data_IF_950834854817
#
_entry.id   IF_950834854817
#
_cell.length_a   1.000
_cell.length_b   1.000
_cell.length_c   1.000
_cell.angle_alpha   90.00
_cell.angle_beta   90.00
_cell.angle_gamma   90.00
#
_symmetry.space_group_name_H-M   'P 1'
#
loop_
_entity.id
_entity.type
_entity.pdbx_description
1 polymer ?
#
# COMPACT_ATOMS: atom_id res chain seq x y z
N UNK A 1 3.66 12.80 26.85
CA UNK A 1 4.52 11.64 26.64
C UNK A 1 5.48 11.58 25.50
N UNK A 2 6.24 13.02 25.59
CA UNK A 2 7.57 13.23 24.60
C UNK A 2 8.85 12.44 24.57
N UNK A 3 9.34 11.81 25.94
CA UNK A 3 10.11 11.51 26.09
C UNK A 3 10.63 9.87 26.15
N UNK A 4 9.81 9.20 25.32
CA UNK A 4 9.89 7.22 25.41
C UNK A 4 11.23 7.55 24.54
N UNK A 5 11.62 7.13 25.02
CA UNK A 5 12.92 6.02 23.94
C UNK A 5 12.48 5.46 23.37
N UNK A 6 13.15 5.00 21.99
CA UNK A 6 12.29 4.11 20.62
C UNK A 6 10.93 4.31 20.76
N UNK A 7 10.25 5.56 20.95
CA UNK A 7 8.92 5.87 19.96
C UNK A 7 8.59 5.41 18.79
N UNK A 8 9.64 5.41 18.00
CA UNK A 8 9.25 4.66 16.55
C UNK A 8 9.43 3.14 16.49
N UNK A 9 8.67 2.66 17.88
CA UNK A 9 9.29 0.96 17.29
C UNK A 9 8.02 0.24 18.50
N UNK A 10 7.51 1.35 18.74
CA UNK A 10 6.17 0.89 20.19
C UNK A 10 5.15 0.21 19.42
N UNK A 11 4.32 0.55 18.20
CA UNK A 11 3.89 -0.52 17.21
C UNK A 11 4.17 -1.77 17.37
N UNK A 12 5.95 -2.04 17.01
CA UNK A 12 6.00 -3.30 16.31
C UNK A 12 6.34 -3.96 17.56
N UNK A 13 6.86 -3.42 18.91
CA UNK A 13 6.56 -4.12 20.10
C UNK A 13 5.31 -4.73 20.30
N UNK A 14 3.89 -3.98 20.31
CA UNK A 14 2.75 -4.16 20.11
C UNK A 14 2.52 -5.56 19.34
N UNK A 15 2.67 -5.41 18.09
CA UNK A 15 2.59 -6.64 17.24
C UNK A 15 3.26 -7.65 17.12
N UNK A 16 4.55 -7.72 17.89
CA UNK A 16 4.75 -9.00 18.17
C UNK A 16 4.00 -9.93 19.29
N UNK A 17 3.79 -9.65 20.33
CA UNK A 17 2.35 -9.84 20.87
C UNK A 17 1.27 -10.81 20.34
N UNK A 18 1.02 -10.04 18.98
CA UNK A 18 -0.01 -10.92 18.16
C UNK A 18 0.07 -11.75 16.86
N UNK A 19 1.40 -11.22 16.27
CA UNK A 19 0.99 -11.69 14.97
C UNK A 19 1.36 -12.88 14.47
N UNK A 20 0.96 -13.84 15.41
CA UNK A 20 1.12 -15.33 14.94
C UNK A 20 -0.19 -16.10 15.08
N UNK A 21 -1.05 -15.11 15.23
CA UNK A 21 -2.74 -15.32 15.52
C UNK A 21 -3.23 -15.02 13.93
N UNK A 22 -2.43 -14.33 12.96
CA UNK A 22 -2.99 -13.62 11.60
C UNK A 22 -2.07 -13.98 10.50
N UNK A 23 -2.52 -14.28 9.17
CA UNK A 23 -1.68 -14.52 8.28
C UNK A 23 -1.52 -13.20 7.77
N UNK A 24 -2.35 -12.04 7.91
CA UNK A 24 -1.74 -10.23 7.41
C UNK A 24 -2.84 -10.06 8.60
N UNK A 25 -1.48 -8.84 9.05
CA UNK A 25 -1.91 -7.62 9.83
C UNK A 25 -1.97 -6.35 8.92
N UNK A 26 -3.13 -5.39 8.47
CA UNK A 26 -3.13 -4.15 7.71
C UNK A 26 -2.82 -3.24 8.30
N UNK A 27 -2.13 -2.24 8.24
CA UNK A 27 -1.93 -0.89 9.30
C UNK A 27 -2.17 0.23 8.11
N UNK A 28 -3.59 0.90 8.36
CA UNK A 28 -4.18 1.92 7.78
C UNK A 28 -3.41 3.24 7.70
N UNK A 29 -2.87 3.82 7.18
CA UNK A 29 -2.06 4.97 7.50
C UNK A 29 -2.84 6.11 7.14
N UNK A 30 -2.74 7.09 7.97
CA UNK A 30 -3.07 7.97 7.42
C UNK A 30 -2.05 9.39 6.14
N UNK A 31 -2.17 9.89 5.63
CA UNK A 31 -1.51 10.66 4.21
C UNK A 31 -0.47 11.46 4.85
N UNK A 32 0.15 10.98 5.81
CA UNK A 32 1.03 11.96 6.63
C UNK A 32 2.38 11.25 6.73
N UNK A 33 3.45 12.23 6.78
CA UNK A 33 4.55 11.45 6.85
C UNK A 33 5.56 11.60 8.73
N UNK A 34 4.32 11.78 9.77
CA UNK A 34 4.00 11.90 10.89
C UNK A 34 4.78 10.78 11.12
N UNK A 35 4.88 10.93 13.04
CA UNK A 35 5.32 9.77 13.69
C UNK A 35 4.82 8.37 13.98
N UNK A 36 3.58 8.85 13.54
CA UNK A 36 2.41 7.29 13.37
C UNK A 36 2.29 6.48 12.22
N UNK A 37 3.05 7.27 10.79
CA UNK A 37 3.61 6.34 9.78
C UNK A 37 4.89 6.06 9.83
N UNK A 38 6.09 6.66 10.67
CA UNK A 38 7.42 6.21 10.69
C UNK A 38 6.88 4.49 11.67
N UNK A 39 5.97 5.14 13.05
CA UNK A 39 5.79 3.45 13.61
C UNK A 39 5.17 2.39 12.69
N UNK A 40 4.37 2.63 11.80
CA UNK A 40 3.51 1.96 10.66
C UNK A 40 5.14 1.33 10.14
N UNK A 41 5.45 2.21 9.13
CA UNK A 41 6.62 1.36 8.68
C UNK A 41 7.71 0.64 9.32
N UNK A 42 8.07 1.23 10.85
CA UNK A 42 9.23 0.60 11.59
C UNK A 42 8.78 -0.99 11.85
N UNK A 43 7.29 -1.46 11.84
CA UNK A 43 6.64 -2.56 12.66
C UNK A 43 6.28 -3.39 11.11
N UNK A 44 6.21 -2.95 9.75
CA UNK A 44 5.61 -3.47 8.81
C UNK A 44 7.14 -4.37 8.03
N UNK A 45 6.54 -5.60 7.41
CA UNK A 45 7.34 -6.23 6.71
C UNK A 45 7.33 -5.54 4.84
N UNK A 46 6.36 -4.94 4.71
CA UNK A 46 6.12 -4.47 3.34
C UNK A 46 5.08 -3.11 3.36
N UNK A 47 5.25 -2.20 2.44
CA UNK A 47 4.33 -1.33 2.26
C UNK A 47 3.93 -0.95 0.40
N UNK A 48 2.29 -1.08 0.65
CA UNK A 48 1.55 -0.97 -0.67
C UNK A 48 1.22 0.80 -0.53
N UNK A 49 1.43 1.46 -1.56
CA UNK A 49 1.48 2.73 -1.83
C UNK A 49 0.41 2.92 -2.82
N UNK A 50 -0.75 2.98 -2.02
CA UNK A 50 -1.76 3.89 -2.93
C UNK A 50 -1.59 5.15 -3.58
N UNK A 51 -1.89 5.87 -4.93
CA UNK A 51 -1.35 6.98 -5.32
C UNK A 51 -2.98 7.23 -6.43
N UNK A 52 -2.80 8.62 -6.00
CA UNK A 52 -4.21 8.76 -6.90
C UNK A 52 -3.31 9.47 -8.05
N UNK A 53 -4.56 9.12 -9.40
CA UNK A 53 -3.64 10.15 -10.76
C UNK A 53 -4.11 11.57 -10.99
N UNK A 54 -3.57 11.90 -10.01
CA UNK A 54 -3.16 13.46 -9.97
C UNK A 54 -1.85 13.77 -9.95
N UNK A 55 -1.02 15.35 -10.14
CA UNK A 55 -0.15 15.89 -9.69
C UNK A 55 0.64 15.65 -8.67
N UNK A 56 -0.56 16.33 -7.57
CA UNK A 56 0.15 16.62 -6.67
C UNK A 56 0.33 14.99 -6.02
N UNK A 57 -0.21 13.72 -6.38
CA UNK A 57 0.25 12.57 -5.45
C UNK A 57 1.00 11.92 -6.60
N UNK A 58 1.51 12.06 -7.33
CA UNK A 58 2.68 11.73 -8.12
C UNK A 58 3.82 12.30 -7.71
N UNK A 59 3.85 13.96 -7.29
CA UNK A 59 4.73 14.59 -7.15
C UNK A 59 4.90 14.29 -5.63
N UNK A 60 3.85 13.90 -4.15
CA UNK A 60 4.34 13.60 -3.26
C UNK A 60 4.89 11.69 -2.83
N UNK A 61 4.43 11.04 -4.23
CA UNK A 61 5.02 9.81 -4.11
C UNK A 61 6.50 9.88 -4.16
N UNK A 62 7.66 10.69 -4.70
CA UNK A 62 8.95 10.54 -4.44
C UNK A 62 9.16 10.95 -3.20
N UNK A 63 8.41 12.02 -2.14
CA UNK A 63 8.67 12.08 -0.75
C UNK A 63 8.65 11.36 0.19
N UNK A 64 7.56 10.51 -0.03
CA UNK A 64 7.06 8.93 0.72
C UNK A 64 7.95 8.28 0.28
N UNK A 65 8.72 7.79 -1.05
CA UNK A 65 9.50 6.75 -1.40
C UNK A 65 11.44 7.05 -0.66
N UNK A 66 11.37 8.74 -0.80
CA UNK A 66 12.70 8.87 0.23
C UNK A 66 12.55 8.30 2.07
N UNK A 67 11.57 8.98 2.17
CA UNK A 67 11.11 8.62 3.56
C UNK A 67 10.90 7.18 3.63
N UNK A 68 10.49 6.39 3.06
CA UNK A 68 10.33 4.53 3.43
C UNK A 68 11.69 4.25 3.09
N UNK A 69 12.46 4.84 2.07
CA UNK A 69 13.96 4.47 2.20
C UNK A 69 14.83 4.85 3.11
N UNK A 70 14.19 5.86 3.88
CA UNK A 70 15.30 6.47 4.99
C UNK A 70 15.15 6.06 6.61
N UNK A 71 13.70 5.13 6.96
CA UNK A 71 13.12 4.21 7.74
C UNK A 71 13.71 2.76 7.71
N UNK A 72 13.74 2.27 5.97
CA UNK A 72 14.29 1.13 5.60
C UNK A 72 15.98 1.36 6.05
N UNK A 73 16.89 2.24 5.99
CA UNK A 73 18.32 2.23 6.23
C UNK A 73 18.32 2.24 7.79
N UNK A 74 17.55 3.52 8.36
CA UNK A 74 17.81 3.65 9.66
C UNK A 74 17.08 3.02 10.95
N UNK A 75 15.88 2.03 10.78
CA UNK A 75 14.98 1.90 11.48
C UNK A 75 14.32 0.66 11.42
N UNK A 76 14.02 0.10 10.31
CA UNK A 76 13.47 -1.37 9.67
C UNK A 76 14.42 -1.56 8.43
N UNK A 77 15.44 -2.44 8.20
CA UNK A 77 16.45 -3.13 6.78
C UNK A 77 15.55 -3.81 6.61
N UNK A 78 14.63 -4.82 6.87
CA UNK A 78 13.55 -5.54 6.54
C UNK A 78 12.59 -4.80 5.64
N UNK A 79 12.49 -3.87 5.62
CA UNK A 79 10.82 -2.76 5.25
C UNK A 79 11.48 -3.07 3.41
N UNK A 80 10.42 -3.62 2.70
CA UNK A 80 10.21 -3.49 1.56
C UNK A 80 9.03 -2.79 0.86
N UNK A 81 8.86 -2.01 -0.29
CA UNK A 81 8.07 -1.80 -0.91
C UNK A 81 7.56 -2.52 -1.91
N UNK A 82 5.88 -2.97 -1.51
CA UNK A 82 5.46 -4.75 -1.97
C UNK A 82 5.17 -3.69 -3.73
N UNK A 83 4.67 -2.66 -4.02
CA UNK A 83 4.16 -1.94 -4.98
C UNK A 83 3.30 -0.65 -5.08
N UNK A 84 3.21 0.00 -5.89
CA UNK A 84 2.61 0.92 -6.43
C UNK A 84 1.19 0.84 -6.56
N UNK A 85 0.07 1.29 -6.43
CA UNK A 85 -1.63 1.03 -6.59
C UNK A 85 -1.96 2.26 -7.45
N UNK A 86 -2.06 2.15 -8.14
CA UNK A 86 -2.75 3.42 -9.11
C UNK A 86 -4.62 3.29 -8.08
N UNK A 87 -4.75 4.49 -7.62
CA UNK A 87 -6.35 4.66 -7.52
C UNK A 87 -7.13 5.85 -7.86
N UNK A 88 -8.42 5.45 -8.01
CA UNK A 88 -9.06 6.55 -7.85
C UNK A 88 -9.16 7.07 -10.01
N UNK A 89 -8.68 6.34 -10.36
CA UNK A 89 -8.29 6.29 -11.98
C UNK A 89 -9.70 6.67 -12.51
N UNK A 90 -9.55 7.61 -13.07
CA UNK A 90 -10.91 8.27 -14.36
C UNK A 90 -10.31 8.23 -15.59
N UNK A 91 -10.14 7.03 -16.09
CA UNK A 91 -9.81 6.70 -17.57
C UNK A 91 -10.49 7.76 -18.44
N UNK A 92 -11.57 8.17 -18.71
CA UNK A 92 -12.20 9.27 -19.41
C UNK A 92 -11.29 10.17 -19.45
N UNK A 93 -10.67 10.84 -18.20
CA UNK A 93 -9.59 11.98 -18.57
C UNK A 93 -8.33 11.57 -19.48
N UNK A 94 -7.78 12.31 -20.26
CA UNK A 94 -6.27 11.59 -21.22
C UNK A 94 -5.44 12.42 -20.08
N UNK A 95 -5.86 13.36 -19.09
CA UNK A 95 -4.88 13.83 -17.65
C UNK A 95 -4.89 12.59 -16.74
N UNK A 96 -5.74 11.78 -16.52
CA UNK A 96 -5.20 10.41 -15.70
C UNK A 96 -4.35 9.54 -16.28
N UNK A 97 -5.13 9.54 -17.71
CA UNK A 97 -4.05 8.60 -18.27
C UNK A 97 -2.64 9.21 -18.49
N UNK A 98 -2.27 9.90 -18.71
CA UNK A 98 -0.88 10.61 -18.92
C UNK A 98 -0.21 10.40 -17.62
N UNK A 99 -0.85 10.79 -16.47
CA UNK A 99 -0.10 10.39 -15.42
C UNK A 99 -0.36 8.86 -15.04
N UNK A 100 -1.05 8.13 -15.01
CA UNK A 100 -0.91 6.76 -15.30
C UNK A 100 0.46 5.98 -15.77
N UNK A 101 0.71 6.41 -17.38
CA UNK A 101 1.72 6.38 -17.66
C UNK A 101 3.08 6.85 -16.89
N UNK A 102 3.39 7.93 -16.92
CA UNK A 102 4.18 8.69 -16.20
C UNK A 102 4.41 7.49 -15.16
N UNK A 103 4.00 7.50 -14.22
CA UNK A 103 3.87 6.17 -13.08
C UNK A 103 4.38 5.24 -13.31
N UNK A 104 4.07 4.32 -14.57
CA UNK A 104 4.35 3.14 -14.71
C UNK A 104 5.87 3.53 -15.56
N UNK A 105 5.98 4.83 -16.44
CA UNK A 105 7.29 4.88 -17.29
C UNK A 105 8.40 4.93 -16.13
N UNK A 106 8.36 5.95 -15.14
CA UNK A 106 8.92 6.06 -14.37
C UNK A 106 9.60 5.32 -12.88
N UNK A 107 8.39 4.20 -12.31
CA UNK A 107 8.95 3.60 -11.38
C UNK A 107 8.57 2.42 -11.70
N UNK A 108 8.03 1.42 -12.87
CA UNK A 108 7.78 0.40 -13.18
C UNK A 108 8.65 -0.61 -13.57
N UNK A 109 10.31 0.45 -13.91
CA UNK A 109 11.79 -0.76 -14.00
C UNK A 109 12.57 -1.19 -12.97
N UNK A 110 11.97 -0.46 -11.78
CA UNK A 110 12.74 -0.53 -10.37
C UNK A 110 11.42 -0.96 -9.32
N UNK A 111 10.14 -0.36 -9.55
CA UNK A 111 9.12 -1.27 -8.28
C UNK A 111 7.83 -1.61 -8.92
N UNK A 112 7.21 -2.33 -8.29
CA UNK A 112 5.82 -3.16 -9.13
C UNK A 112 5.20 -2.02 -8.94
N UNK A 113 4.63 -1.74 -10.15
CA UNK A 113 3.37 -0.96 -10.24
C UNK A 113 2.31 -1.42 -10.43
N UNK A 114 1.19 -2.34 -9.66
CA UNK A 114 -0.18 -2.88 -9.68
C UNK A 114 -0.76 -2.66 -11.23
N UNK A 115 -0.89 -4.49 -11.97
CA UNK A 115 -1.92 -3.84 -12.99
C UNK A 115 -2.92 -3.61 -12.60
N UNK A 116 -4.26 -4.24 -11.53
CA UNK A 116 -5.06 -3.42 -10.74
C UNK A 116 -5.39 -1.99 -10.83
N UNK A 117 -5.88 -1.39 -11.00
CA UNK A 117 -6.16 0.09 -11.01
C UNK A 117 -7.45 0.48 -10.46
N UNK A 118 -7.50 0.93 -9.27
CA UNK A 118 -8.81 1.09 -8.86
C UNK A 118 -9.53 2.51 -9.31
N UNK A 119 -10.41 2.20 -9.71
CA UNK A 119 -11.10 3.23 -10.51
C UNK A 119 -12.30 4.47 -9.64
N UNK A 120 -12.13 5.54 -10.31
CA UNK A 120 -13.02 6.48 -9.35
C UNK A 120 -14.35 5.88 -9.69
N UNK A 121 -15.56 6.16 -8.35
CA UNK A 121 -16.88 5.23 -8.59
C UNK A 121 -17.06 6.25 -7.60
N UNK A 122 -18.77 6.75 -7.63
CA UNK A 122 -19.63 7.09 -6.78
C UNK A 122 -20.19 6.36 -6.27
N UNK A 123 -20.73 4.85 -6.12
CA UNK A 123 -20.76 3.94 -5.73
C UNK A 123 -19.96 3.87 -4.32
N UNK A 124 -18.70 3.36 -4.58
CA UNK A 124 -17.49 3.46 -3.94
C UNK A 124 -17.57 4.44 -2.92
N UNK A 125 -17.75 5.69 -3.55
CA UNK A 125 -17.67 7.00 -2.01
C UNK A 125 -19.15 6.54 -1.25
N UNK A 126 -20.40 5.96 -1.70
CA UNK A 126 -21.90 5.90 -0.40
C UNK A 126 -21.41 4.98 0.32
N UNK A 127 -20.13 3.83 -0.10
CA UNK A 127 -20.07 2.76 0.97
C UNK A 127 -19.61 3.20 2.38
N UNK A 128 -18.80 4.40 2.50
CA UNK A 128 -18.10 5.08 3.60
C UNK A 128 -19.54 5.57 4.33
N UNK A 129 -20.97 6.25 4.04
CA UNK A 129 -21.55 6.55 4.16
C UNK A 129 -22.68 5.17 4.82
N UNK A 130 -22.26 4.49 4.06
CA UNK A 130 -23.59 3.58 4.65
C UNK A 130 -22.73 1.93 5.62
N UNK A 131 -21.69 2.40 6.04
CA UNK A 131 -20.87 1.41 6.64
C UNK A 131 -21.11 -0.18 5.75
N UNK A 132 -20.67 -0.27 4.65
CA UNK A 132 -20.70 -1.32 4.29
C UNK A 132 -19.48 -1.50 3.45
N UNK A 133 -18.92 -2.46 2.60
CA UNK A 133 -18.19 -3.26 1.91
C UNK A 133 -18.62 -3.05 0.77
N UNK A 134 -17.67 -2.71 -0.09
CA UNK A 134 -17.85 -2.71 -1.77
C UNK A 134 -18.70 -3.79 -2.19
N UNK A 135 -17.73 -5.01 -1.73
CA UNK A 135 -18.69 -6.63 -2.14
C UNK A 135 -19.82 -6.67 -2.01
N UNK A 136 -20.22 -6.00 -1.04
CA UNK A 136 -21.80 -5.94 -0.19
C UNK A 136 -22.66 -4.95 -1.28
N UNK A 137 -22.56 -3.77 -1.44
CA UNK A 137 -22.79 -2.45 -2.00
C UNK A 137 -22.93 -2.99 -3.37
N UNK A 138 -22.33 -3.00 -4.27
CA UNK A 138 -21.89 -3.35 -5.24
C UNK A 138 -21.13 -4.86 -6.15
N UNK A 139 -21.71 -5.67 -5.67
CA UNK A 139 -20.31 -7.30 -6.05
C UNK A 139 -20.02 -6.81 -7.52
N UNK A 140 -20.93 -7.11 -8.47
CA UNK A 140 -20.77 -7.01 -9.63
C UNK A 140 -20.22 -5.89 -10.43
N UNK A 141 -19.70 -4.83 -9.55
CA UNK A 141 -19.21 -3.41 -9.63
C UNK A 141 -17.94 -3.49 -9.88
N UNK A 142 -17.64 -2.80 -11.21
CA UNK A 142 -15.99 -2.04 -11.45
C UNK A 142 -14.56 -2.07 -10.59
N UNK A 143 -14.75 -2.08 -9.38
CA UNK A 143 -14.54 -1.39 -8.39
C UNK A 143 -13.89 -2.42 -7.54
N UNK A 144 -15.22 -3.33 -7.37
CA UNK A 144 -15.25 -4.56 -6.55
C UNK A 144 -14.13 -6.01 -6.89
N UNK A 145 -14.48 -5.67 -8.59
CA UNK A 145 -13.69 -6.30 -9.85
C UNK A 145 -12.24 -6.07 -9.80
N UNK A 146 -12.10 -4.95 -9.37
CA UNK A 146 -10.46 -4.20 -9.70
C UNK A 146 -9.90 -4.68 -8.28
N UNK A 147 -10.32 -4.59 -6.85
CA UNK A 147 -10.08 -5.12 -5.67
C UNK A 147 -9.78 -6.86 -5.47
N UNK A 148 -10.55 -7.13 -5.99
CA UNK A 148 -10.18 -8.90 -6.46
C UNK A 148 -9.19 -8.75 -7.30
N UNK A 149 -8.92 -8.52 -8.07
CA UNK A 149 -7.71 -8.27 -9.23
C UNK A 149 -6.50 -8.18 -8.33
N UNK A 150 -6.55 -7.07 -7.55
CA UNK A 150 -5.55 -6.39 -6.54
C UNK A 150 -5.12 -7.77 -5.18
N UNK A 151 -6.36 -8.45 -4.74
CA UNK A 151 -6.49 -9.27 -3.89
C UNK A 151 -5.53 -10.21 -4.74
N UNK A 152 -5.47 -11.17 -5.61
CA UNK A 152 -4.96 -11.87 -6.12
C UNK A 152 -3.59 -12.05 -7.18
N UNK A 153 -3.11 -10.45 -6.68
CA UNK A 153 -1.89 -10.02 -7.34
C UNK A 153 -0.85 -10.31 -5.85
N UNK A 154 -1.26 -9.54 -4.83
CA UNK A 154 -0.91 -9.54 -3.82
C UNK A 154 -0.55 -10.68 -2.97
N UNK A 155 -1.54 -11.63 -2.99
CA UNK A 155 -1.53 -12.84 -2.59
C UNK A 155 -0.38 -14.04 -3.79
N UNK A 156 -0.46 -13.82 -4.90
CA UNK A 156 0.25 -14.48 -5.47
C UNK A 156 2.07 -14.05 -5.65
N UNK A 157 2.34 -12.69 -5.30
CA UNK A 157 3.29 -12.41 -4.50
C UNK A 157 3.72 -12.73 -3.06
N UNK A 158 2.72 -12.61 -2.58
CA UNK A 158 3.06 -13.82 -0.97
C UNK A 158 3.51 -14.73 -1.18
N UNK A 159 2.73 -15.59 -1.74
CA UNK A 159 3.37 -17.20 -2.16
C UNK A 159 4.46 -17.08 -2.80
N UNK A 160 4.94 -16.57 -3.96
CA UNK A 160 6.57 -16.27 -4.52
C UNK A 160 7.25 -16.09 -3.62
N UNK A 161 7.35 -15.19 -2.73
CA UNK A 161 8.22 -14.93 -1.62
C UNK A 161 8.38 -15.62 -0.72
N UNK A 162 7.64 -16.49 0.09
CA UNK A 162 7.23 -17.94 1.05
C UNK A 162 7.93 -18.93 0.33
N UNK A 163 7.88 -19.44 -1.20
CA UNK A 163 9.15 -20.03 -1.97
C UNK A 163 10.15 -19.98 -1.87
N UNK A 164 10.49 -18.72 -2.19
CA UNK A 164 12.39 -17.89 -2.46
C UNK A 164 12.57 -18.40 -0.92
N UNK A 165 11.72 -17.70 0.47
CA UNK A 165 12.43 -17.91 1.70
C UNK A 165 12.58 -19.30 1.85
N UNK A 166 11.95 -20.31 1.52
CA UNK A 166 11.99 -21.76 1.95
C UNK A 166 13.39 -22.38 1.20
N UNK A 167 13.16 -22.09 -0.19
CA UNK A 167 14.46 -22.07 -0.90
C UNK A 167 16.16 -21.79 -0.50
N UNK A 168 15.63 -20.47 0.31
CA UNK A 168 17.09 -20.21 1.01
C UNK A 168 17.52 -20.84 1.98
N UNK A 169 16.71 -21.48 2.93
CA UNK A 169 17.21 -22.31 4.34
C UNK A 169 17.09 -23.44 3.70
N UNK A 170 17.15 -24.03 2.78
CA UNK A 170 17.41 -25.55 2.39
C UNK A 170 19.28 -25.36 1.52
#
# INVERSE_FOLDING_TARGET
MVNAMSRETVLKQYLETVKDRYDFILLDCMPSLGMLTVNALAASDQVLIPVQTNYLSAKGLEQLLQTVNKVKRQINPKLRIEGILLTMVDYRTNFAKEISTLIRDTYGGRLKVYDADIPRSVRAAEISAEGVSIFKHDPGGKVAEAYQSLTKEVMANAEKRRKHQLDQLR
#
